data_IF_396444662449
#
_entry.id   IF_396444662449
#
_cell.length_a   1.000
_cell.length_b   1.000
_cell.length_c   1.000
_cell.angle_alpha   90.00
_cell.angle_beta   90.00
_cell.angle_gamma   90.00
#
_symmetry.space_group_name_H-M   'P 1'
#
loop_
_entity.id
_entity.type
_entity.pdbx_description
1 polymer ?
#
# COMPACT_ATOMS: atom_id res chain seq x y z
N UNK A 1 -22.61 -41.59 7.03
CA UNK A 1 -23.06 -40.74 5.77
C UNK A 1 -21.31 -40.99 5.59
N UNK A 2 -20.28 -41.65 4.58
CA UNK A 2 -18.81 -41.57 4.62
C UNK A 2 -18.94 -40.40 3.74
N UNK A 3 -17.72 -39.36 4.44
CA UNK A 3 -17.58 -38.12 3.79
C UNK A 3 -16.49 -38.74 2.92
N UNK A 4 -16.07 -38.24 1.65
CA UNK A 4 -14.99 -38.63 1.05
C UNK A 4 -13.84 -37.57 1.33
N UNK A 5 -12.57 -37.62 1.76
CA UNK A 5 -11.64 -36.58 1.56
C UNK A 5 -10.92 -36.72 0.27
N UNK A 6 -11.29 -35.27 -0.61
CA UNK A 6 -10.92 -35.09 -1.73
C UNK A 6 -8.76 -35.17 -1.34
N UNK A 7 -8.40 -35.76 -2.04
CA UNK A 7 -6.85 -35.50 -2.10
C UNK A 7 -6.66 -33.89 -2.85
N UNK A 8 -5.55 -33.53 -2.62
CA UNK A 8 -5.22 -32.31 -3.29
C UNK A 8 -4.24 -32.89 -3.89
N UNK A 9 -4.14 -33.58 -5.52
CA UNK A 9 -2.87 -33.77 -6.11
C UNK A 9 -1.83 -32.99 -6.28
N UNK A 10 -0.14 -33.43 -5.31
CA UNK A 10 0.64 -32.51 -5.32
C UNK A 10 1.36 -33.02 -7.50
N UNK A 11 0.71 -32.28 -7.98
CA UNK A 11 0.82 -32.18 -9.36
C UNK A 11 2.45 -31.54 -9.30
N UNK A 12 3.47 -32.63 -10.07
CA UNK A 12 4.76 -32.39 -10.41
C UNK A 12 4.77 -31.05 -11.42
N UNK A 13 5.17 -29.82 -11.36
CA UNK A 13 5.32 -28.97 -12.28
C UNK A 13 6.11 -29.11 -13.30
N UNK A 14 5.79 -28.95 -14.23
CA UNK A 14 6.85 -28.96 -15.35
C UNK A 14 8.02 -28.16 -15.47
N UNK A 15 9.29 -28.54 -16.05
CA UNK A 15 10.60 -27.55 -15.49
C UNK A 15 10.16 -26.31 -16.56
N UNK A 16 10.81 -24.74 -16.00
CA UNK A 16 10.26 -23.56 -16.37
C UNK A 16 11.52 -23.45 -17.42
N UNK A 17 10.85 -22.79 -18.61
CA UNK A 17 11.63 -22.22 -19.89
C UNK A 17 11.71 -20.80 -18.70
N UNK A 18 13.42 -21.20 -18.79
CA UNK A 18 14.01 -19.60 -18.17
C UNK A 18 13.60 -18.36 -18.48
N UNK A 19 12.24 -18.21 -16.99
CA UNK A 19 11.36 -17.67 -16.97
C UNK A 19 11.55 -16.43 -15.95
N UNK A 20 11.19 -15.54 -15.60
CA UNK A 20 11.57 -14.53 -14.00
C UNK A 20 11.32 -15.70 -12.90
N UNK A 21 12.36 -15.41 -12.18
CA UNK A 21 12.21 -15.98 -10.66
C UNK A 21 12.67 -15.17 -9.67
N UNK A 22 12.23 -15.38 -8.68
CA UNK A 22 12.46 -14.50 -7.17
C UNK A 22 13.08 -14.57 -6.47
N UNK A 23 14.53 -14.21 -6.47
CA UNK A 23 15.27 -14.42 -5.61
C UNK A 23 15.13 -14.20 -4.29
N UNK A 24 15.24 -15.17 -3.48
CA UNK A 24 14.98 -15.06 -2.21
C UNK A 24 16.23 -14.36 -0.63
N UNK A 25 15.94 -13.23 -1.60
CA UNK A 25 16.91 -12.54 -0.66
C UNK A 25 15.97 -11.47 0.55
N UNK A 26 16.32 -11.75 1.54
CA UNK A 26 16.03 -10.50 3.06
C UNK A 26 15.45 -9.33 2.46
N UNK A 27 16.16 -9.06 1.38
CA UNK A 27 15.98 -7.19 0.85
C UNK A 27 15.84 -6.99 0.05
N UNK A 28 14.76 -7.48 -1.09
CA UNK A 28 14.11 -7.24 -2.06
C UNK A 28 12.42 -7.02 -1.29
N UNK A 29 12.18 -5.81 -2.12
CA UNK A 29 11.55 -4.74 -1.50
C UNK A 29 10.22 -4.47 -2.89
N UNK A 30 8.90 -4.72 -3.09
CA UNK A 30 8.45 -4.25 -3.60
C UNK A 30 7.82 -2.81 -4.22
N UNK A 31 8.51 -2.17 -5.47
CA UNK A 31 8.43 -1.37 -5.72
C UNK A 31 6.80 -1.17 -6.48
N UNK A 32 7.16 -1.67 -7.45
CA UNK A 32 4.93 -1.18 -7.52
C UNK A 32 4.65 -2.66 -8.24
N UNK A 33 3.28 -2.22 -8.17
CA UNK A 33 2.02 -3.35 -8.88
C UNK A 33 0.97 -2.73 -9.44
N UNK A 34 0.75 -3.64 -10.56
CA UNK A 34 -0.16 -3.02 -11.59
C UNK A 34 -0.66 -3.94 -11.95
N UNK A 35 -1.92 -4.09 -12.23
CA UNK A 35 -2.71 -5.18 -13.05
C UNK A 35 -3.74 -4.81 -14.04
N UNK A 36 -3.96 -5.60 -14.99
CA UNK A 36 -5.29 -5.29 -16.09
C UNK A 36 -5.92 -6.68 -16.40
N UNK A 37 -6.79 -6.71 -17.26
CA UNK A 37 -7.74 -7.82 -17.63
C UNK A 37 -6.87 -8.87 -17.70
N UNK A 38 -5.73 -9.01 -18.23
CA UNK A 38 -4.72 -10.36 -18.77
C UNK A 38 -3.87 -10.85 -17.47
N UNK A 39 -3.03 -9.30 -17.31
CA UNK A 39 -1.84 -9.71 -16.48
C UNK A 39 -1.73 -8.74 -15.63
N UNK A 40 -0.50 -9.27 -14.72
CA UNK A 40 -0.46 -8.19 -13.29
C UNK A 40 1.27 -7.90 -13.78
N UNK A 41 1.91 -6.97 -13.41
CA UNK A 41 2.79 -6.18 -13.52
C UNK A 41 3.47 -6.08 -11.93
N UNK A 42 5.12 -6.11 -11.52
CA UNK A 42 5.30 -6.40 -10.09
C UNK A 42 6.84 -5.93 -10.41
N UNK A 43 7.39 -5.29 -10.04
CA UNK A 43 8.72 -4.90 -9.80
C UNK A 43 9.42 -4.81 -8.17
N UNK A 44 10.37 -5.73 -8.62
CA UNK A 44 11.31 -5.43 -7.39
C UNK A 44 12.51 -5.23 -7.23
N UNK A 45 13.10 -4.55 -6.22
CA UNK A 45 14.30 -3.40 -6.37
C UNK A 45 14.87 -4.03 -4.78
N UNK A 46 16.46 -4.14 -4.98
CA UNK A 46 16.92 -4.51 -3.75
C UNK A 46 17.41 -3.92 -2.48
N UNK A 47 16.63 -3.27 -1.69
CA UNK A 47 16.86 -2.47 -0.98
C UNK A 47 18.42 -2.42 0.13
N UNK A 48 19.32 -2.17 -1.02
CA UNK A 48 20.42 -1.99 -0.14
C UNK A 48 20.84 -0.44 0.64
N UNK A 49 19.89 -0.52 1.95
CA UNK A 49 20.31 0.38 2.46
C UNK A 49 21.81 0.81 2.72
N UNK A 50 22.44 1.37 1.67
CA UNK A 50 24.30 1.85 2.26
C UNK A 50 23.63 3.67 2.18
N UNK A 51 24.25 4.59 3.68
CA UNK A 51 24.01 5.86 3.64
C UNK A 51 24.68 6.77 2.10
N UNK A 52 24.84 6.28 1.06
CA UNK A 52 25.10 7.01 -0.11
C UNK A 52 25.12 5.88 -1.44
N UNK A 53 23.90 5.14 -1.08
CA UNK A 53 23.77 3.69 -2.29
C UNK A 53 23.29 4.10 -3.20
N UNK A 54 23.89 2.94 -4.45
CA UNK A 54 22.97 3.41 -6.56
C UNK A 54 21.74 2.84 -6.32
N UNK A 55 20.87 3.64 -7.37
CA UNK A 55 19.58 3.71 -7.35
C UNK A 55 20.21 2.11 -8.83
N UNK A 56 19.43 1.49 -7.87
CA UNK A 56 19.40 0.13 -8.17
C UNK A 56 18.07 -0.17 -9.19
N UNK A 57 18.09 -0.50 -10.70
CA UNK A 57 16.93 -0.60 -11.35
C UNK A 57 16.25 -1.67 -10.77
N UNK A 58 15.07 -1.52 -10.84
CA UNK A 58 13.91 -2.66 -10.30
C UNK A 58 14.01 -3.87 -11.31
N UNK A 59 13.76 -4.63 -11.02
CA UNK A 59 13.60 -6.02 -11.55
C UNK A 59 11.71 -5.98 -11.83
N UNK A 60 11.32 -6.59 -13.58
CA UNK A 60 9.95 -6.10 -13.27
C UNK A 60 9.83 -7.47 -14.09
N UNK A 61 8.47 -8.28 -13.57
CA UNK A 61 8.10 -9.26 -14.17
C UNK A 61 6.36 -9.02 -14.40
N UNK A 62 6.08 -9.36 -15.67
CA UNK A 62 4.36 -9.18 -16.12
C UNK A 62 4.06 -10.99 -15.94
N UNK A 63 3.13 -11.21 -14.86
CA UNK A 63 2.11 -12.60 -14.73
C UNK A 63 1.28 -12.55 -15.77
N UNK A 64 1.15 -13.34 -16.93
CA UNK A 64 -0.49 -13.73 -17.53
C UNK A 64 -1.21 -14.65 -16.42
N UNK A 65 -2.38 -13.63 -16.05
CA UNK A 65 -3.51 -14.12 -14.98
C UNK A 65 -4.33 -15.35 -15.51
N UNK A 66 -4.50 -15.65 -16.68
CA UNK A 66 -4.96 -16.79 -17.43
C UNK A 66 -3.91 -18.20 -17.03
N UNK A 67 -2.47 -17.97 -17.38
CA UNK A 67 -1.78 -19.05 -17.59
C UNK A 67 -0.91 -19.34 -16.22
N UNK A 68 -0.37 -18.32 -15.57
CA UNK A 68 0.75 -18.41 -14.79
C UNK A 68 2.03 -18.38 -15.57
N UNK A 69 1.72 -17.79 -16.65
CA UNK A 69 3.44 -17.29 -17.32
C UNK A 69 3.89 -16.51 -16.71
N UNK A 70 5.11 -16.63 -16.20
CA UNK A 70 5.86 -14.97 -15.75
C UNK A 70 7.08 -14.92 -17.18
N UNK A 71 6.83 -13.63 -17.39
CA UNK A 71 7.66 -12.94 -18.40
C UNK A 71 8.51 -11.87 -18.13
N UNK A 72 9.97 -11.28 -18.38
CA UNK A 72 10.50 -10.04 -17.51
C UNK A 72 9.58 -8.92 -18.47
N UNK A 73 9.61 -7.90 -17.65
CA UNK A 73 8.50 -6.61 -17.66
C UNK A 73 9.78 -5.11 -17.90
N UNK A 74 9.25 -3.98 -18.36
CA UNK A 74 9.83 -3.00 -17.77
C UNK A 74 8.96 -2.15 -16.88
N UNK A 75 9.36 -1.36 -15.85
CA UNK A 75 8.94 -0.84 -14.94
C UNK A 75 8.04 0.07 -15.58
N UNK A 76 6.44 0.69 -15.35
CA UNK A 76 5.79 1.52 -15.39
C UNK A 76 6.62 2.74 -15.30
N UNK A 77 6.45 3.82 -16.17
CA UNK A 77 7.02 5.29 -15.98
C UNK A 77 6.00 5.51 -14.79
N UNK A 78 6.74 6.21 -13.72
CA UNK A 78 6.06 6.62 -12.50
C UNK A 78 5.41 7.67 -12.94
N UNK A 79 3.79 8.01 -12.40
CA UNK A 79 3.03 9.63 -12.60
C UNK A 79 4.19 10.35 -12.12
N UNK A 80 4.33 11.83 -12.72
CA UNK A 80 4.79 12.73 -12.55
C UNK A 80 4.05 13.51 -11.55
N UNK A 81 4.00 14.12 -10.27
CA UNK A 81 3.37 14.39 -9.26
C UNK A 81 2.87 15.91 -10.12
N UNK A 82 1.32 16.19 -9.81
CA UNK A 82 1.34 17.86 -9.82
C UNK A 82 1.82 18.67 -9.64
N UNK A 83 1.75 18.22 -8.02
CA UNK A 83 2.23 18.89 -7.13
C UNK A 83 3.52 18.93 -6.52
N UNK A 84 4.57 19.88 -6.14
CA UNK A 84 5.69 19.88 -5.98
C UNK A 84 5.70 20.48 -4.85
N UNK A 85 5.92 19.42 -3.23
CA UNK A 85 6.77 20.10 -2.01
C UNK A 85 7.77 20.28 -1.48
N UNK A 86 8.21 21.95 -1.55
CA UNK A 86 9.66 22.63 -1.10
C UNK A 86 9.52 22.47 0.70
N UNK A 87 9.95 22.02 1.12
CA UNK A 87 10.19 22.07 2.93
C UNK A 87 11.60 22.09 3.46
N UNK A 88 11.03 23.43 3.78
CA UNK A 88 12.60 23.88 4.85
C UNK A 88 12.25 24.61 5.76
N UNK A 89 13.59 24.79 6.55
CA UNK A 89 13.43 25.33 8.61
C UNK A 89 12.77 26.45 8.44
N UNK A 90 12.49 27.38 7.56
CA UNK A 90 11.40 28.65 7.25
C UNK A 90 10.10 28.42 7.02
N UNK A 91 9.46 27.12 6.43
CA UNK A 91 8.23 26.41 6.32
C UNK A 91 8.15 25.92 5.02
N UNK A 92 6.73 25.46 4.79
CA UNK A 92 6.82 24.24 3.45
C UNK A 92 5.67 25.23 2.26
N UNK A 93 6.17 24.43 1.37
CA UNK A 93 5.32 25.47 0.09
C UNK A 93 4.71 24.15 -0.94
N UNK A 94 3.76 24.23 -1.57
CA UNK A 94 3.07 23.71 -2.64
C UNK A 94 3.34 24.36 -3.83
N UNK A 95 4.40 23.63 -4.46
CA UNK A 95 4.31 24.16 -5.58
C UNK A 95 3.95 23.45 -7.29
N UNK A 96 3.30 24.50 -8.20
CA UNK A 96 2.74 23.78 -9.05
C UNK A 96 3.16 24.53 -10.78
N UNK A 97 4.44 23.90 -11.02
CA UNK A 97 5.45 24.49 -11.95
C UNK A 97 6.37 25.93 -11.26
N UNK A 98 5.96 27.13 -11.30
CA UNK A 98 6.89 28.27 -10.92
C UNK A 98 5.84 28.83 -10.04
N UNK A 99 4.77 28.24 -10.13
CA UNK A 99 4.14 29.09 -8.65
C UNK A 99 3.64 27.88 -7.35
N UNK A 100 4.62 28.66 -6.35
CA UNK A 100 4.29 28.32 -5.38
C UNK A 100 3.55 28.76 -4.00
N UNK A 101 2.62 28.47 -3.27
CA UNK A 101 1.93 29.14 -2.17
C UNK A 101 2.29 28.56 -0.80
N UNK A 102 2.62 29.31 0.14
CA UNK A 102 2.89 28.72 1.42
C UNK A 102 1.74 28.09 1.83
N UNK A 103 1.78 27.05 3.04
CA UNK A 103 1.71 26.69 3.46
C UNK A 103 1.00 27.32 5.49
N UNK A 104 -0.08 26.87 5.91
CA UNK A 104 -0.16 27.64 7.07
C UNK A 104 0.57 26.31 7.72
N UNK A 105 1.64 25.73 8.04
CA UNK A 105 2.12 24.33 8.64
C UNK A 105 3.62 25.46 9.29
N UNK A 106 3.63 24.83 10.19
CA UNK A 106 5.26 25.22 11.12
C UNK A 106 6.55 25.28 10.25
N UNK A 107 7.31 25.73 10.26
CA UNK A 107 8.85 25.42 9.49
C UNK A 107 9.25 24.33 9.97
N UNK A 108 10.01 23.45 9.45
CA UNK A 108 10.41 21.85 10.04
C UNK A 108 11.15 21.94 11.49
N UNK A 109 11.40 21.33 11.92
CA UNK A 109 12.22 21.63 13.19
C UNK A 109 13.36 20.35 13.31
N UNK A 110 14.69 20.59 13.56
CA UNK A 110 15.43 19.50 13.75
C UNK A 110 15.68 18.42 15.04
N UNK A 111 15.68 17.57 14.69
CA UNK A 111 15.63 16.33 16.16
C UNK A 111 16.93 15.68 15.47
N UNK A 112 17.58 15.45 16.99
CA UNK A 112 18.93 14.90 16.63
C UNK A 112 19.93 15.26 15.42
N UNK A 113 19.66 16.38 14.89
CA UNK A 113 20.70 16.76 13.86
C UNK A 113 20.10 16.21 12.46
N UNK A 114 18.85 16.12 12.71
CA UNK A 114 18.22 15.70 11.29
C UNK A 114 17.03 16.25 11.53
N UNK A 115 17.00 17.02 10.02
CA UNK A 115 15.06 17.30 9.55
C UNK A 115 14.20 16.64 9.15
N UNK A 116 13.26 16.05 9.96
CA UNK A 116 11.97 15.19 9.34
C UNK A 116 10.78 15.78 8.64
N UNK A 117 11.02 15.72 7.11
CA UNK A 117 9.75 16.27 6.49
C UNK A 117 8.44 15.95 6.40
N UNK A 118 7.60 16.82 6.68
CA UNK A 118 6.18 16.19 6.85
C UNK A 118 5.92 15.38 5.37
N UNK A 119 5.08 14.27 5.95
CA UNK A 119 4.32 13.61 4.79
C UNK A 119 2.98 14.34 4.36
N UNK A 120 3.41 14.58 2.94
CA UNK A 120 1.88 15.76 2.65
C UNK A 120 0.93 14.51 1.11
N UNK A 121 0.25 14.45 1.09
CA UNK A 121 -0.66 13.57 0.63
C UNK A 121 -2.00 14.86 -0.07
N UNK A 122 -1.74 14.94 -1.77
CA UNK A 122 -2.65 15.45 -2.37
C UNK A 122 -4.29 14.83 -2.35
N UNK A 123 -5.23 15.20 -2.40
CA UNK A 123 -6.47 14.42 -2.66
C UNK A 123 -6.32 14.41 -4.38
N UNK A 124 -7.48 14.07 -5.13
CA UNK A 124 -7.39 13.64 -6.24
C UNK A 124 -7.35 14.63 -7.60
N UNK A 125 -7.94 15.83 -7.16
CA UNK A 125 -7.85 16.85 -7.98
C UNK A 125 -6.58 18.36 -7.28
N UNK A 126 -6.06 17.80 -6.45
CA UNK A 126 -4.61 18.60 -6.42
C UNK A 126 -5.35 19.61 -5.13
N UNK A 127 -6.66 19.66 -4.91
CA UNK A 127 -7.29 21.16 -4.10
C UNK A 127 -6.85 20.90 -2.60
N UNK A 128 -7.04 19.57 -2.08
CA UNK A 128 -6.81 19.69 -1.09
C UNK A 128 -5.71 18.72 -0.87
N UNK A 129 -5.16 19.71 0.83
CA UNK A 129 -3.56 18.51 1.16
C UNK A 129 -3.99 17.82 2.42
N UNK A 130 -3.59 16.61 2.62
CA UNK A 130 -3.68 16.28 4.11
C UNK A 130 -2.14 16.32 4.57
N UNK A 131 -1.72 16.67 5.50
CA UNK A 131 -0.37 17.13 6.22
C UNK A 131 0.07 16.34 7.62
N UNK A 132 1.19 15.61 7.45
CA UNK A 132 1.16 14.95 8.84
C UNK A 132 2.92 15.04 9.07
N UNK A 133 2.76 14.99 10.69
CA UNK A 133 4.15 15.14 11.20
C UNK A 133 4.48 15.17 12.64
N UNK A 134 6.13 14.97 13.23
CA UNK A 134 5.84 14.26 14.33
C UNK A 134 5.22 15.77 15.59
N UNK A 135 5.98 16.70 14.99
CA UNK A 135 5.79 18.28 15.95
C UNK A 135 3.57 18.74 15.29
N UNK A 136 3.48 18.17 14.80
CA UNK A 136 1.85 18.34 14.44
C UNK A 136 0.75 17.92 15.34
N UNK A 137 -0.51 18.35 15.99
CA UNK A 137 -1.04 18.02 16.81
C UNK A 137 -2.64 17.60 16.19
N UNK A 138 -1.96 16.46 15.40
CA UNK A 138 -3.03 15.70 14.81
C UNK A 138 -2.64 15.97 13.17
N UNK A 139 -3.49 15.26 12.20
CA UNK A 139 -3.24 15.40 10.83
C UNK A 139 -4.02 17.04 10.84
N UNK A 140 -3.32 18.00 9.36
CA UNK A 140 -4.00 19.04 8.67
C UNK A 140 -4.56 18.96 7.53
N UNK A 141 -5.45 19.16 7.54
CA UNK A 141 -6.35 19.20 6.19
C UNK A 141 -6.30 20.48 5.65
N UNK A 142 -5.30 21.33 4.46
CA UNK A 142 -5.45 22.20 4.19
C UNK A 142 -5.72 22.78 2.68
N UNK A 143 -6.18 24.29 2.45
CA UNK A 143 -6.49 24.23 0.77
C UNK A 143 -5.35 24.84 0.04
N UNK A 144 -4.75 23.84 -0.78
CA UNK A 144 -3.61 23.48 -1.89
C UNK A 144 -3.70 24.66 -2.28
N UNK A 145 -4.39 25.58 -3.40
CA UNK A 145 -4.50 26.71 -3.13
C UNK A 145 -4.02 27.76 -2.48
N UNK A 146 -4.74 28.26 -1.46
CA UNK A 146 -4.23 29.61 -1.01
C UNK A 146 -3.32 28.85 0.71
N UNK A 147 -3.15 28.01 0.78
CA UNK A 147 -2.00 27.27 1.95
C UNK A 147 -2.98 27.11 2.99
N UNK A 148 -3.77 27.66 2.81
CA UNK A 148 -4.77 27.95 4.56
C UNK A 148 -5.58 26.39 5.12
N UNK A 149 -4.98 26.62 6.30
CA UNK A 149 -6.24 25.09 7.08
C UNK A 149 -6.90 25.56 7.25
N UNK A 150 -8.47 24.42 6.15
CA UNK A 150 -9.52 24.17 6.69
C UNK A 150 -9.85 23.48 7.90
N UNK A 151 -9.11 22.08 8.24
CA UNK A 151 -9.35 21.52 9.59
C UNK A 151 -7.74 20.73 10.27
N UNK A 152 -7.90 20.59 11.79
CA UNK A 152 -6.95 19.55 12.26
C UNK A 152 -7.85 18.52 12.79
N UNK A 153 -7.06 17.60 12.09
CA UNK A 153 -8.42 15.95 12.64
C UNK A 153 -7.50 15.53 13.92
N UNK A 154 -8.45 15.80 14.99
CA UNK A 154 -8.07 15.08 16.12
C UNK A 154 -7.72 13.31 15.82
N UNK A 155 -6.28 12.61 15.93
CA UNK A 155 -6.18 11.62 15.67
C UNK A 155 -5.61 11.10 16.87
N UNK A 156 -5.86 9.75 16.98
CA UNK A 156 -5.00 8.31 17.96
C UNK A 156 -6.30 8.36 19.04
N UNK A 157 -6.32 7.54 19.46
CA UNK A 157 -7.03 6.89 20.82
C UNK A 157 -6.35 5.73 21.59
N UNK A 158 -6.28 5.54 22.57
CA UNK A 158 -5.83 4.78 23.74
C UNK A 158 -3.77 4.73 22.93
N UNK A 159 -3.70 3.38 22.80
CA UNK A 159 -2.57 3.10 22.36
C UNK A 159 -1.98 3.37 20.73
N UNK A 160 -2.92 3.94 20.05
CA UNK A 160 -2.61 4.31 18.95
C UNK A 160 -1.94 5.57 18.44
N UNK A 161 -0.90 6.10 19.18
CA UNK A 161 -0.96 7.44 19.23
C UNK A 161 -0.17 7.96 18.26
N UNK A 162 0.76 7.03 17.82
CA UNK A 162 1.64 7.20 16.25
C UNK A 162 0.64 7.46 14.80
N UNK A 163 0.91 8.71 14.09
CA UNK A 163 0.15 8.92 13.24
C UNK A 163 1.32 8.12 11.61
N UNK A 164 0.86 7.29 11.29
CA UNK A 164 1.52 6.64 9.87
C UNK A 164 1.21 7.05 8.34
N UNK A 165 -0.08 7.37 8.33
CA UNK A 165 -0.46 7.78 6.98
C UNK A 165 -1.82 8.47 6.99
N UNK A 166 -1.84 9.67 6.50
CA UNK A 166 -3.18 10.30 5.77
C UNK A 166 -3.24 10.59 3.98
N UNK A 167 -4.37 10.06 3.92
CA UNK A 167 -4.80 10.52 2.37
C UNK A 167 -6.33 10.64 2.46
N UNK A 168 -6.85 11.18 1.00
CA UNK A 168 -8.37 11.21 0.22
C UNK A 168 -8.78 9.96 -0.10
N UNK A 169 -9.67 9.33 0.67
CA UNK A 169 -10.91 8.39 0.42
C UNK A 169 -12.14 9.15 -0.75
N UNK A 170 -11.61 9.72 -1.55
CA UNK A 170 -12.75 10.59 -2.40
C UNK A 170 -13.09 12.06 -1.98
N UNK A 171 -14.38 12.28 -0.59
CA UNK A 171 -14.60 13.22 -0.15
C UNK A 171 -14.36 12.94 1.37
N UNK A 172 -13.78 11.79 2.17
CA UNK A 172 -13.50 11.29 3.36
C UNK A 172 -11.88 11.58 3.18
N UNK A 173 -11.34 11.83 4.02
CA UNK A 173 -9.98 11.69 4.53
C UNK A 173 -9.40 10.33 5.86
N UNK A 174 -8.78 9.03 5.60
CA UNK A 174 -8.36 8.15 6.09
C UNK A 174 -7.12 8.90 7.01
N UNK A 175 -7.27 8.27 7.99
CA UNK A 175 -5.53 8.71 8.43
C UNK A 175 -5.49 6.65 9.18
N UNK A 176 -4.38 6.27 8.91
CA UNK A 176 -3.86 5.30 9.92
C UNK A 176 -3.15 5.50 11.23
N UNK A 177 -3.46 5.17 12.75
CA UNK A 177 -2.74 5.14 13.55
C UNK A 177 -2.15 4.23 13.90
N UNK A 178 -0.86 3.98 14.50
CA UNK A 178 0.09 2.81 14.87
C UNK A 178 -0.10 3.02 16.46
N UNK A 179 0.23 1.64 17.04
CA UNK A 179 0.71 1.52 18.25
C UNK A 179 2.50 1.94 18.01
N UNK A 180 3.21 3.03 18.52
CA UNK A 180 4.43 3.60 18.45
C UNK A 180 5.65 2.14 18.80
N UNK A 181 5.24 1.47 19.09
CA UNK A 181 6.42 0.32 20.32
C UNK A 181 5.61 -1.17 19.37
N UNK A 182 5.22 -1.35 18.50
CA UNK A 182 4.24 -2.45 17.84
C UNK A 182 3.60 -2.38 16.83
N UNK A 183 3.78 -3.60 16.10
CA UNK A 183 2.90 -3.94 15.14
C UNK A 183 1.58 -3.95 15.46
N UNK A 184 0.89 -2.94 14.97
CA UNK A 184 -0.42 -2.61 15.33
C UNK A 184 -1.22 -1.08 14.66
N UNK A 185 -2.14 -1.05 13.83
CA UNK A 185 -2.37 -0.43 13.35
C UNK A 185 -3.87 -0.46 13.08
N UNK A 186 -4.96 0.93 13.21
CA UNK A 186 -6.23 1.34 13.24
C UNK A 186 -6.41 2.41 12.34
N UNK A 187 -6.92 2.23 11.67
CA UNK A 187 -7.77 3.01 10.25
C UNK A 187 -8.89 3.73 10.76
N UNK A 188 -8.72 5.49 10.66
CA UNK A 188 -10.18 6.46 11.14
C UNK A 188 -10.45 7.04 9.49
N UNK A 189 -11.65 7.29 9.47
CA UNK A 189 -12.50 8.14 8.87
C UNK A 189 -12.95 9.07 9.16
N UNK A 190 -12.58 10.31 8.64
CA UNK A 190 -12.78 11.51 8.49
C UNK A 190 -13.39 12.08 7.42
N UNK A 191 -14.63 13.21 7.52
CA UNK A 191 -15.50 14.13 6.89
C UNK A 191 -15.73 15.32 7.55
N UNK A 192 -15.69 16.43 6.65
CA UNK A 192 -15.62 17.94 7.52
C UNK A 192 -14.90 17.63 8.51
N UNK A 193 -13.81 17.50 8.89
CA UNK A 193 -13.14 17.21 10.24
C UNK A 193 -13.47 17.02 11.57
N UNK A 194 -14.53 15.86 11.27
CA UNK A 194 -15.18 14.79 12.11
C UNK A 194 -15.06 13.78 11.86
N UNK A 195 -14.42 12.45 12.91
CA UNK A 195 -14.61 11.35 12.79
C UNK A 195 -15.78 10.51 12.67
N UNK A 196 -16.26 9.73 11.65
CA UNK A 196 -17.42 9.09 11.62
C UNK A 196 -17.36 7.42 11.06
N UNK A 197 -16.45 7.22 11.20
CA UNK A 197 -16.13 5.46 11.27
C UNK A 197 -15.19 5.16 11.62
N UNK A 198 -14.63 4.18 11.43
CA UNK A 198 -12.80 2.91 11.46
C UNK A 198 -13.15 2.13 10.11
N UNK A 199 -11.93 1.43 9.69
CA UNK A 199 -11.13 0.51 9.65
C UNK A 199 -10.92 -0.70 10.27
N UNK A 200 -11.34 -1.66 10.52
CA UNK A 200 -11.00 -2.47 11.69
C UNK A 200 -11.24 -3.94 11.90
N UNK A 201 -11.67 -4.52 11.19
CA UNK A 201 -11.74 -5.57 10.91
C UNK A 201 -10.70 -6.58 9.91
N UNK A 202 -9.14 -5.50 9.40
CA UNK A 202 -7.78 -6.34 9.62
C UNK A 202 -7.34 -5.00 10.35
N UNK A 203 -5.93 -5.54 10.56
CA UNK A 203 -4.63 -4.60 10.84
C UNK A 203 -4.20 -4.02 10.21
N UNK A 204 -4.43 -2.25 9.81
CA UNK A 204 -3.94 -1.77 8.49
C UNK A 204 -2.61 -1.10 8.98
N UNK A 205 -1.78 -1.31 9.65
CA UNK A 205 -0.36 -1.15 9.74
C UNK A 205 0.66 -1.21 8.16
N UNK A 206 0.80 0.04 8.47
CA UNK A 206 1.46 0.03 6.89
C UNK A 206 0.61 -0.10 5.89
N UNK A 207 -0.82 -0.30 5.65
CA UNK A 207 -1.60 -0.41 4.89
C UNK A 207 -2.29 0.83 3.66
N UNK A 208 -1.75 0.63 2.14
CA UNK A 208 -2.25 1.62 1.63
C UNK A 208 -3.70 1.59 0.84
N UNK A 209 -5.31 2.22 0.77
CA UNK A 209 -6.17 1.35 0.50
C UNK A 209 -6.50 1.62 -1.38
N UNK A 210 -6.60 0.96 -1.57
CA UNK A 210 -7.35 0.48 -2.84
C UNK A 210 -8.58 1.08 -3.36
N UNK A 211 -9.12 1.93 -4.61
CA UNK A 211 -10.45 1.84 -4.64
C UNK A 211 -11.26 0.97 -5.46
N UNK A 212 -11.88 0.55 -5.25
CA UNK A 212 -12.49 -0.87 -5.98
C UNK A 212 -13.09 -0.21 -7.24
N UNK A 213 -14.87 0.21 -6.62
CA UNK A 213 -15.65 0.70 -7.36
C UNK A 213 -16.49 1.93 -6.85
N UNK A 214 -16.70 3.34 -6.69
CA UNK A 214 -17.00 4.15 -6.55
C UNK A 214 -16.52 4.43 -5.11
N UNK A 215 -17.14 4.37 -3.50
CA UNK A 215 -17.05 4.39 -2.33
C UNK A 215 -17.17 2.87 -1.75
N UNK A 216 -16.36 2.19 -2.78
CA UNK A 216 -15.68 1.37 -1.89
C UNK A 216 -14.31 0.79 -2.29
N UNK A 217 -13.65 0.77 -0.95
CA UNK A 217 -11.96 0.78 -0.78
C UNK A 217 -11.98 -0.75 0.20
N UNK A 218 -10.28 -1.46 -0.53
CA UNK A 218 -9.74 -2.24 -0.08
C UNK A 218 -8.76 -1.65 0.71
N UNK A 219 -8.73 -2.57 2.03
CA UNK A 219 -7.19 -2.39 2.83
C UNK A 219 -6.98 -3.46 3.41
N UNK A 220 -5.63 -4.08 2.86
CA UNK A 220 -4.89 -4.92 3.32
C UNK A 220 -4.73 -4.70 4.79
N UNK A 221 -4.49 -6.23 5.53
CA UNK A 221 -3.90 -6.32 6.75
C UNK A 221 -3.03 -6.56 6.79
N UNK A 222 -1.88 -6.26 7.73
CA UNK A 222 -0.69 -6.13 8.30
C UNK A 222 -0.48 -7.71 8.06
N UNK A 223 0.74 -8.19 7.20
CA UNK A 223 1.02 -9.49 6.86
C UNK A 223 0.37 -10.03 5.75
N UNK A 224 -0.20 -9.73 4.87
CA UNK A 224 -0.67 -9.42 3.65
C UNK A 224 -1.29 -10.99 3.20
N UNK A 225 -2.54 -11.24 4.87
CA UNK A 225 -2.99 -12.35 4.18
C UNK A 225 -4.72 -11.87 4.32
N UNK A 226 -4.78 -11.03 4.82
CA UNK A 226 -6.72 -10.14 4.53
C UNK A 226 -6.44 -9.27 3.85
N UNK A 227 -7.72 -9.07 3.64
CA UNK A 227 -8.22 -7.91 3.12
C UNK A 227 -9.57 -7.55 3.80
N UNK A 228 -10.03 -5.84 4.18
CA UNK A 228 -11.73 -5.64 4.34
C UNK A 228 -11.47 -4.74 3.20
N UNK A 229 -13.39 -4.87 2.70
CA UNK A 229 -13.87 -4.05 1.88
C UNK A 229 -14.38 -3.45 2.52
N UNK A 230 -14.48 -2.06 2.88
CA UNK A 230 -15.44 -0.57 2.97
C UNK A 230 -16.18 -0.46 2.32
N UNK A 231 -17.29 0.31 2.39
CA UNK A 231 -18.33 1.26 2.01
C UNK A 231 -17.59 2.51 2.71
N UNK A 232 -16.61 3.36 2.43
CA UNK A 232 -16.18 4.31 3.23
C UNK A 232 -16.91 5.45 3.27
N UNK A 233 -17.75 5.84 2.43
CA UNK A 233 -18.85 6.93 2.83
C UNK A 233 -19.88 6.35 3.69
N UNK A 234 -20.12 4.96 3.42
CA UNK A 234 -21.05 4.86 5.06
C UNK A 234 -19.93 4.40 6.22
N UNK A 235 -19.21 4.53 6.10
CA UNK A 235 -17.78 4.02 7.23
C UNK A 235 -18.47 2.95 7.54
N UNK A 236 -19.03 1.69 6.54
CA UNK A 236 -19.58 0.33 7.06
C UNK A 236 -18.82 -0.70 6.33
N UNK A 237 -18.00 -1.73 6.98
CA UNK A 237 -17.53 -2.95 6.40
C UNK A 237 -18.32 -3.81 6.12
N UNK A 238 -17.87 -4.13 4.63
CA UNK A 238 -18.51 -4.85 3.85
C UNK A 238 -18.23 -6.54 3.65
N UNK A 239 -16.79 -6.80 3.51
CA UNK A 239 -16.63 -8.05 3.96
C UNK A 239 -15.05 -7.96 4.20
N UNK A 240 -14.77 -9.09 4.87
CA UNK A 240 -13.43 -9.29 5.42
C UNK A 240 -13.09 -10.74 4.25
N UNK A 241 -11.92 -10.89 3.52
CA UNK A 241 -11.44 -11.51 2.65
C UNK A 241 -10.27 -12.16 2.95
N UNK A 242 -10.22 -13.66 3.20
CA UNK A 242 -8.56 -14.26 3.18
C UNK A 242 -8.41 -14.64 2.06
N UNK A 243 -7.07 -14.08 1.69
CA UNK A 243 -6.60 -14.63 0.69
C UNK A 243 -5.08 -15.61 0.62
N UNK A 244 -4.98 -16.79 0.27
CA UNK A 244 -4.22 -17.77 0.67
C UNK A 244 -3.02 -17.38 0.58
N UNK A 245 -2.08 -17.81 0.99
CA UNK A 245 -0.75 -17.63 1.19
C UNK A 245 -0.20 -18.93 1.10
N UNK A 246 0.24 -19.09 -0.27
CA UNK A 246 0.76 -19.85 -0.97
C UNK A 246 2.14 -20.55 -0.81
N UNK A 247 1.92 -21.52 0.81
CA UNK A 247 3.02 -22.17 1.41
C UNK A 247 4.02 -20.89 1.53
N UNK A 248 4.21 -21.23 3.31
CA UNK A 248 5.27 -20.56 4.59
C UNK A 248 6.99 -20.74 3.39
N UNK A 249 6.84 -20.03 2.82
CA UNK A 249 8.35 -19.70 2.30
C UNK A 249 8.64 -18.59 3.30
N UNK A 250 9.58 -19.50 4.55
CA UNK A 250 10.01 -18.42 5.57
C UNK A 250 10.90 -17.51 5.53
N UNK A 251 11.75 -17.30 4.26
CA UNK A 251 12.97 -16.58 3.69
C UNK A 251 11.94 -15.94 3.00
N UNK A 252 10.81 -16.11 2.58
CA UNK A 252 10.37 -14.94 1.19
C UNK A 252 9.10 -13.95 1.75
N UNK A 253 9.34 -13.86 3.59
CA UNK A 253 8.96 -12.73 3.96
C UNK A 253 9.31 -11.16 3.36
N UNK A 254 10.69 -11.59 2.29
CA UNK A 254 10.76 -9.94 2.04
C UNK A 254 10.05 -9.71 0.60
N UNK A 255 9.36 -10.37 0.25
CA UNK A 255 8.60 -10.27 -0.81
C UNK A 255 7.39 -9.13 -0.58
N UNK A 256 7.31 -8.81 1.09
CA UNK A 256 6.54 -7.97 1.37
C UNK A 256 7.38 -7.16 2.47
N UNK A 257 8.84 -7.07 1.64
CA UNK A 257 9.04 -6.73 2.15
C UNK A 257 10.02 -6.94 4.28
N UNK A 258 11.12 -6.56 4.56
CA UNK A 258 11.31 -6.69 5.92
C UNK A 258 10.51 -6.15 6.79
N UNK A 259 9.67 -5.29 6.46
CA UNK A 259 7.98 -5.33 7.37
C UNK A 259 7.38 -5.72 6.83
N UNK A 260 6.49 -6.50 7.05
CA UNK A 260 5.39 -7.42 6.78
C UNK A 260 4.07 -6.07 6.52
N UNK A 261 4.26 -5.49 5.29
CA UNK A 261 3.68 -4.89 4.62
C UNK A 261 2.09 -5.41 3.96
N UNK A 262 1.27 -4.27 4.24
CA UNK A 262 0.02 -4.88 3.78
C UNK A 262 -0.20 -5.08 2.29
N UNK A 263 -0.94 -6.47 1.70
CA UNK A 263 -0.89 -6.51 0.19
C UNK A 263 -1.26 -5.21 -1.06
N UNK A 264 -0.24 -5.24 -1.68
CA UNK A 264 -0.13 -4.57 -2.82
C UNK A 264 -1.95 -5.29 -3.56
N UNK A 265 -2.69 -4.06 -4.18
CA UNK A 265 -3.84 -4.47 -4.88
C UNK A 265 -3.81 -3.52 -6.09
N UNK A 266 -4.50 -4.81 -7.06
CA UNK A 266 -4.91 -3.80 -8.37
C UNK A 266 -6.04 -4.14 -8.65
N UNK A 267 -6.88 -3.57 -9.90
CA UNK A 267 -7.88 -3.64 -10.57
C UNK A 267 -7.53 -4.89 -12.05
N UNK A 268 -8.22 -5.59 -12.12
CA UNK A 268 -8.34 -6.41 -13.19
C UNK A 268 -9.94 -6.44 -13.66
N UNK A 269 -10.22 -5.53 -14.49
CA UNK A 269 -12.00 -5.28 -14.88
C UNK A 269 -12.34 -5.12 -13.77
N UNK A 270 -13.86 -6.44 -13.51
CA UNK A 270 -14.38 -6.33 -11.93
C UNK A 270 -13.86 -7.00 -10.76
N UNK A 271 -12.49 -7.87 -11.27
CA UNK A 271 -11.68 -8.16 -10.45
C UNK A 271 -10.61 -7.38 -9.49
N UNK A 272 -10.31 -7.81 -8.70
CA UNK A 272 -9.25 -7.69 -7.64
C UNK A 272 -8.05 -8.36 -7.80
N UNK A 273 -6.72 -7.59 -7.73
CA UNK A 273 -5.63 -8.87 -8.10
C UNK A 273 -4.78 -7.96 -6.95
N UNK A 274 -4.30 -9.32 -6.09
CA UNK A 274 -3.62 -9.06 -4.97
C UNK A 274 -2.10 -9.70 -4.80
N UNK A 275 -1.20 -9.46 -4.45
CA UNK A 275 -0.30 -9.66 -4.23
C UNK A 275 0.34 -10.25 -2.73
N UNK A 276 0.32 -11.78 -2.31
CA UNK A 276 0.47 -12.29 -0.89
C UNK A 276 1.96 -13.17 -0.84
N UNK A 277 3.08 -12.82 0.01
CA UNK A 277 3.89 -13.73 -0.18
C UNK A 277 4.56 -14.26 -1.55
N UNK A 278 4.17 -15.19 -1.59
CA UNK A 278 5.02 -15.80 -2.85
C UNK A 278 3.55 -16.02 -4.07
N UNK A 279 2.48 -15.18 -4.03
CA UNK A 279 2.07 -15.43 -5.16
C UNK A 279 0.89 -14.04 -5.57
N UNK A 280 -0.01 -14.02 -6.54
CA UNK A 280 -0.46 -13.37 -6.77
C UNK A 280 -2.23 -13.95 -6.91
N UNK A 281 -3.32 -13.40 -6.38
CA UNK A 281 -4.08 -14.18 -5.91
C UNK A 281 -5.16 -13.10 -6.93
N UNK A 282 -5.93 -13.51 -7.66
CA UNK A 282 -7.58 -13.18 -8.57
C UNK A 282 -8.53 -13.37 -7.56
N UNK A 283 -9.33 -12.07 -7.30
CA UNK A 283 -10.29 -12.03 -6.39
C UNK A 283 -11.62 -11.66 -7.10
N UNK A 284 -12.94 -12.82 -6.82
CA UNK A 284 -14.07 -11.39 -7.00
C UNK A 284 -14.43 -10.60 -5.57
N UNK A 285 -14.57 -9.50 -6.01
CA UNK A 285 -14.53 -8.62 -4.46
C UNK A 285 -16.19 -8.42 -4.43
N UNK A 286 -17.53 -8.92 -4.83
CA UNK A 286 -18.47 -9.09 -5.24
C UNK A 286 -18.38 -10.42 -3.90
N UNK A 287 -18.12 -11.34 -4.35
CA UNK A 287 -18.28 -12.40 -3.06
C UNK A 287 -17.44 -12.67 -2.33
N UNK A 288 -16.19 -12.14 -2.67
CA UNK A 288 -15.23 -12.26 -2.07
C UNK A 288 -14.18 -13.93 -2.12
N UNK A 289 -14.80 -14.03 -3.44
CA UNK A 289 -13.97 -15.85 -4.10
C UNK A 289 -12.90 -15.21 -4.32
N UNK A 290 -11.53 -16.15 -3.63
CA UNK A 290 -10.29 -16.41 -4.91
C UNK A 290 -10.70 -17.37 -5.56
N UNK A 291 -10.57 -16.89 -6.79
CA UNK A 291 -10.79 -17.43 -8.02
C UNK A 291 -9.58 -18.44 -8.62
N UNK A 292 -8.32 -17.49 -8.22
CA UNK A 292 -6.91 -18.10 -8.47
C UNK A 292 -6.03 -17.73 -7.99
N UNK A 293 -5.09 -18.43 -7.92
CA UNK A 293 -3.82 -18.01 -6.75
C UNK A 293 -2.92 -18.59 -7.78
N UNK A 294 -1.88 -18.02 -8.61
CA UNK A 294 -0.40 -18.37 -9.10
C UNK A 294 0.35 -17.87 -8.29
N UNK A 295 1.23 -18.91 -7.98
CA UNK A 295 2.74 -19.01 -7.58
C UNK A 295 3.58 -18.28 -8.45
N UNK A 296 4.83 -17.46 -7.88
CA UNK A 296 5.77 -17.08 -7.70
C UNK A 296 7.24 -18.13 -8.35
N UNK A 297 7.81 -18.45 -9.33
CA UNK A 297 8.96 -18.97 -9.24
C UNK A 297 10.12 -18.94 -8.41
N UNK A 298 10.81 -19.44 -7.51
CA UNK A 298 12.05 -19.04 -6.77
C UNK A 298 13.21 -19.30 -7.03
N UNK A 299 14.19 -18.97 -7.10
CA UNK A 299 15.57 -18.18 -7.85
C UNK A 299 16.33 -19.90 -7.17
N UNK A 300 16.18 -21.06 -7.13
CA UNK A 300 18.08 -21.76 -7.05
C UNK A 300 18.83 -21.16 -6.28
N UNK A 301 19.37 -21.05 -5.03
CA UNK A 301 20.11 -20.39 -3.94
C UNK A 301 21.41 -20.18 -4.77
N UNK A 302 22.10 -19.35 -5.55
CA UNK A 302 23.45 -18.82 -5.89
C UNK A 302 24.50 -20.19 -5.29
N UNK A 303 25.12 -20.89 -6.01
CA UNK A 303 26.31 -21.68 -5.12
C UNK A 303 27.09 -20.97 -5.21
#
# INVERSE_FOLDING_TARGET
>A
GSGSAVAAGSGSAAPSKAGFCIVPDGTNSLTSFTADAKAAMFCVANEVYTGDAPVVTPACATLDLATGALASGTAPAAPKPELEFKQAKDGVQACKGAACVKLDVPGLTEHDGAVTPYAITPNGDGTLLTVIGNDLKGVLVLDAKTGKKKHTLKVGDGDYTCTEQAEFLGDAVYVVNSVCAGPGGKGYLFRNGKQYGTVGAVNVYGSSPFQLDGDVWAFSGFGGTDLELVDVKAAKSIRKIEIPNPEECASCDSLNGESQMATPLAKSGTKLVAISGLGVSVIDPQTGKVEKTHRFEVCPPKK
#
